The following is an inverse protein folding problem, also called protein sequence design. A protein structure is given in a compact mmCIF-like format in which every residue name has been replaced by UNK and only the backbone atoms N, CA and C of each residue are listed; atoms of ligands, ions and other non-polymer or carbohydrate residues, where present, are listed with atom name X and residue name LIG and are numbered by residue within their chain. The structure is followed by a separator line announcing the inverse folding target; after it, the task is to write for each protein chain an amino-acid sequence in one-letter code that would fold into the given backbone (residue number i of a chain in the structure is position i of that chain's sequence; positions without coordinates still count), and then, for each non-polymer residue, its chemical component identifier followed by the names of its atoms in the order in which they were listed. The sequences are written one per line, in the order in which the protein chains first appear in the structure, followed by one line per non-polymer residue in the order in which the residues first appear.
data_IF_265738976787
#
_entry.id   IF_265738976787
#
_cell.length_a   1.000
_cell.length_b   1.000
_cell.length_c   1.000
_cell.angle_alpha   90.00
_cell.angle_beta   90.00
_cell.angle_gamma   90.00
#
_symmetry.space_group_name_H-M   'P 1'
#
loop_
_entity.id
_entity.type
_entity.pdbx_description
1 polymer ?
#
# COMPACT_ATOMS: atom_id res chain seq x y z
N UNK A 1 -28.94 -13.00 4.78
CA UNK A 1 -28.45 -12.13 5.19
C UNK A 1 -26.91 -11.46 3.87
N UNK A 2 -26.62 -10.79 3.49
CA UNK A 2 -25.36 -10.56 3.13
C UNK A 2 -23.94 -10.71 3.88
N UNK A 3 -23.14 -11.60 4.02
CA UNK A 3 -22.39 -11.28 4.83
C UNK A 3 -22.06 -9.79 4.53
N UNK A 4 -21.41 -8.83 5.80
CA UNK A 4 -21.26 -7.56 5.83
C UNK A 4 -19.66 -7.64 4.52
N UNK A 5 -20.06 -6.85 3.42
CA UNK A 5 -18.82 -7.01 2.57
C UNK A 5 -17.42 -6.40 3.20
N UNK A 6 -16.56 -6.55 2.93
CA UNK A 6 -15.29 -5.59 4.31
C UNK A 6 -15.38 -4.31 4.00
N UNK A 7 -14.94 -3.95 4.43
CA UNK A 7 -15.00 -2.00 4.29
C UNK A 7 -13.56 -1.76 3.97
N UNK A 8 -13.62 -0.90 3.27
CA UNK A 8 -12.26 -0.08 2.97
C UNK A 8 -11.81 0.57 4.56
N UNK A 9 -10.56 -0.04 4.59
CA UNK A 9 -9.60 0.96 5.55
C UNK A 9 -8.82 1.78 4.60
N UNK A 10 -7.87 1.44 3.74
CA UNK A 10 -7.12 2.26 2.87
C UNK A 10 -7.08 2.25 1.53
N UNK A 11 -7.66 2.93 0.79
CA UNK A 11 -7.22 2.55 -0.63
C UNK A 11 -6.60 4.00 -1.34
N UNK A 12 -6.00 4.19 -2.32
CA UNK A 12 -4.63 4.80 -3.19
C UNK A 12 -4.31 4.15 -4.29
N UNK A 13 -5.23 5.30 -5.36
CA UNK A 13 -5.11 4.78 -6.35
C UNK A 13 -4.22 5.74 -7.33
N UNK A 14 -3.22 5.40 -7.86
CA UNK A 14 -2.36 6.69 -8.61
C UNK A 14 -2.35 6.87 -9.71
N UNK A 15 -3.68 5.87 -10.74
CA UNK A 15 -4.21 6.50 -11.74
C UNK A 15 -5.44 6.68 -12.32
N UNK A 16 -6.12 6.61 -13.08
CA UNK A 16 -7.82 7.63 -13.86
C UNK A 16 -8.42 6.65 -14.39
N UNK A 17 -7.77 5.15 -13.82
CA UNK A 17 -8.96 3.80 -14.37
C UNK A 17 -10.06 3.61 -13.55
N UNK A 18 -10.57 4.47 -12.23
CA UNK A 18 -11.31 4.13 -11.58
C UNK A 18 -11.86 5.80 -10.68
N UNK A 19 -12.11 6.70 -11.60
CA UNK A 19 -12.06 8.22 -11.26
C UNK A 19 -12.97 8.40 -10.55
N UNK A 20 -14.03 7.47 -10.36
CA UNK A 20 -15.04 7.70 -8.93
C UNK A 20 -15.05 6.97 -7.30
N UNK A 21 -15.74 7.46 -6.62
CA UNK A 21 -15.35 6.87 -5.48
C UNK A 21 -16.77 5.76 -6.01
N UNK A 22 -17.58 5.64 -6.67
CA UNK A 22 -18.82 4.70 -6.83
C UNK A 22 -17.94 3.64 -8.23
N UNK A 23 -17.06 3.74 -8.71
CA UNK A 23 -16.25 2.60 -9.85
C UNK A 23 -15.60 2.06 -8.75
N UNK A 24 -14.66 2.78 -7.91
CA UNK A 24 -13.53 2.59 -6.98
C UNK A 24 -14.28 1.30 -5.96
N UNK A 25 -15.69 1.91 -5.25
CA UNK A 25 -16.22 1.14 -4.58
C UNK A 25 -16.97 -0.13 -5.30
N UNK A 26 -17.01 -0.35 -6.54
CA UNK A 26 -17.67 -1.50 -7.45
C UNK A 26 -16.57 -2.68 -7.53
N UNK A 27 -15.32 -2.32 -7.98
CA UNK A 27 -14.05 -2.59 -7.99
C UNK A 27 -13.50 -2.99 -7.07
N UNK A 28 -13.57 -3.17 -6.12
CA UNK A 28 -13.35 -3.12 -4.44
C UNK A 28 -14.15 -4.30 -3.97
N UNK A 29 -15.07 -3.77 -4.23
CA UNK A 29 -16.54 -5.31 -3.97
C UNK A 29 -16.24 -6.25 -5.00
N UNK A 30 -15.90 -6.39 -6.31
CA UNK A 30 -15.65 -7.58 -7.36
C UNK A 30 -14.41 -7.98 -6.92
N UNK A 31 -13.10 -7.60 -6.27
CA UNK A 31 -12.13 -8.06 -5.94
C UNK A 31 -11.95 -8.92 -4.94
N UNK A 32 -12.83 -8.42 -3.84
CA UNK A 32 -13.01 -9.07 -2.80
C UNK A 32 -13.79 -10.00 -2.58
N UNK A 33 -15.04 -10.35 -3.43
CA UNK A 33 -15.88 -11.39 -4.03
C UNK A 33 -15.40 -12.29 -4.99
N UNK A 34 -14.46 -12.45 -5.49
CA UNK A 34 -13.52 -13.23 -5.81
C UNK A 34 -12.21 -13.82 -4.88
N UNK A 35 -11.85 -12.94 -4.27
CA UNK A 35 -10.35 -13.39 -3.36
C UNK A 35 -11.06 -14.28 -2.17
N UNK A 36 -12.05 -14.09 -1.59
CA UNK A 36 -12.21 -14.02 -0.39
C UNK A 36 -12.22 -15.37 0.26
N UNK A 37 -13.24 -16.29 -0.85
CA UNK A 37 -13.07 -17.55 -1.01
C UNK A 37 -12.03 -18.32 -1.81
N UNK A 38 -11.05 -17.61 -2.20
CA UNK A 38 -10.37 -18.50 -3.01
C UNK A 38 -8.46 -18.51 -2.11
N UNK A 39 -8.44 -20.04 -2.22
CA UNK A 39 -7.21 -20.11 -1.59
C UNK A 39 -5.84 -19.82 -2.40
N UNK A 40 -6.07 -18.85 -3.47
CA UNK A 40 -4.32 -18.17 -4.26
C UNK A 40 -4.14 -16.90 -3.59
N UNK A 41 -3.36 -16.69 -4.21
CA UNK A 41 -2.31 -15.22 -3.99
C UNK A 41 -2.49 -14.06 -5.03
N UNK A 42 -2.54 -14.63 -6.30
CA UNK A 42 -3.38 -13.49 -7.65
C UNK A 42 -4.80 -13.90 -8.26
N UNK A 43 -4.97 -12.69 -8.65
CA UNK A 43 -6.46 -13.10 -9.40
C UNK A 43 -5.86 -11.80 -10.88
N UNK A 44 -6.76 -12.32 -12.00
CA UNK A 44 -6.79 -11.12 -12.79
C UNK A 44 -8.47 -10.74 -12.95
N UNK A 45 -7.96 -9.42 -13.15
CA UNK A 45 -9.92 -8.65 -12.75
C UNK A 45 -10.00 -7.71 -13.83
N UNK A 46 -10.50 -7.45 -14.52
CA UNK A 46 -11.05 -6.57 -15.61
C UNK A 46 -9.91 -6.02 -16.35
N UNK A 47 -9.12 -6.82 -16.93
CA UNK A 47 -7.08 -6.65 -17.56
C UNK A 47 -5.99 -6.05 -16.61
N UNK A 48 -6.75 -5.81 -15.14
CA UNK A 48 -5.59 -5.47 -13.90
C UNK A 48 -5.47 -7.27 -13.46
N UNK A 49 -3.44 -7.03 -12.97
CA UNK A 49 -2.98 -8.35 -12.34
C UNK A 49 -3.41 -7.23 -10.64
N UNK A 50 -4.02 -8.47 -9.90
CA UNK A 50 -4.16 -8.22 -8.31
C UNK A 50 -3.52 -8.99 -7.62
N UNK A 51 -2.46 -9.20 -6.91
CA UNK A 51 -1.78 -9.76 -5.71
C UNK A 51 -2.69 -9.48 -4.91
N UNK A 52 -2.50 -10.19 -3.36
CA UNK A 52 -3.48 -10.37 -2.01
C UNK A 52 -3.13 -11.27 -1.60
N UNK A 53 -3.36 -11.08 -0.31
CA UNK A 53 -3.05 -11.61 0.91
C UNK A 53 -3.68 -11.20 2.71
N UNK A 54 -4.29 -12.23 3.01
CA UNK A 54 -5.12 -12.53 4.20
C UNK A 54 -4.05 -12.18 5.47
N UNK A 55 -4.41 -11.63 6.18
CA UNK A 55 -3.59 -11.63 7.46
C UNK A 55 -4.62 -11.00 9.04
N UNK A 56 -5.15 -12.14 9.82
CA UNK A 56 -6.12 -12.51 10.57
C UNK A 56 -7.43 -11.83 10.40
N UNK A 57 -7.85 -10.73 10.17
CA UNK A 57 -9.14 -10.25 9.96
C UNK A 57 -8.62 -8.68 8.99
N UNK A 58 -7.62 -8.65 8.21
CA UNK A 58 -7.47 -7.90 7.14
C UNK A 58 -6.82 -8.68 5.89
N UNK A 59 -7.27 -8.04 4.48
CA UNK A 59 -7.14 -8.27 3.68
C UNK A 59 -6.30 -6.91 2.75
N UNK A 60 -4.95 -7.79 2.49
CA UNK A 60 -4.30 -6.88 1.62
C UNK A 60 -4.29 -6.99 0.18
N UNK A 61 -4.60 -5.77 -0.80
CA UNK A 61 -4.34 -6.06 -2.03
C UNK A 61 -3.10 -5.40 -2.86
N UNK A 62 -2.84 -5.66 -3.79
CA UNK A 62 -1.88 -5.29 -4.60
C UNK A 62 -2.03 -4.88 -5.93
N UNK A 63 -2.61 -3.87 -6.54
CA UNK A 63 -3.35 -3.75 -8.28
C UNK A 63 -2.48 -3.37 -9.09
N UNK A 64 -1.77 -3.92 -9.95
CA UNK A 64 -1.01 -3.57 -11.43
C UNK A 64 -2.09 -3.53 -12.57
N UNK A 65 -1.23 -3.51 -13.83
CA UNK A 65 -1.50 -3.68 -15.03
C UNK A 65 -1.71 -4.87 -15.49
N UNK A 66 -2.13 -5.39 -16.36
CA UNK A 66 -2.58 -6.78 -17.28
C UNK A 66 -1.17 -7.15 -17.53
N UNK A 67 0.28 -6.54 -18.08
CA UNK A 67 1.43 -6.48 -18.29
C UNK A 67 2.65 -6.23 -17.27
N UNK A 68 2.13 -6.01 -15.82
CA UNK A 68 3.10 -6.19 -14.93
C UNK A 68 3.42 -7.39 -14.16
N UNK A 69 4.54 -7.43 -14.13
CA UNK A 69 5.33 -8.76 -13.08
C UNK A 69 4.46 -9.06 -11.92
N UNK A 70 3.48 -9.87 -11.89
CA UNK A 70 2.86 -10.64 -10.53
C UNK A 70 4.04 -10.76 -9.43
N UNK A 71 5.61 -11.06 -9.89
CA UNK A 71 6.35 -11.14 -8.50
C UNK A 71 6.93 -10.09 -8.10
N UNK A 72 6.36 -8.66 -8.89
CA UNK A 72 7.12 -7.37 -8.65
C UNK A 72 5.79 -7.13 -7.33
N UNK A 73 4.87 -7.24 -7.85
CA UNK A 73 3.35 -6.87 -7.00
C UNK A 73 3.57 -8.06 -5.96
N UNK A 74 3.94 -8.67 -5.64
CA UNK A 74 3.87 -9.82 -4.76
C UNK A 74 4.90 -9.54 -3.48
N UNK A 75 5.98 -8.99 -4.23
CA UNK A 75 6.77 -8.16 -3.28
C UNK A 75 7.06 -7.15 -2.39
N UNK A 76 6.24 -6.38 -3.26
CA UNK A 76 5.75 -5.24 -2.86
C UNK A 76 4.53 -5.17 -1.62
N UNK A 77 3.83 -6.27 -1.56
CA UNK A 77 2.66 -6.77 -0.73
C UNK A 77 3.58 -7.02 0.40
N UNK A 78 4.85 -8.34 -0.07
CA UNK A 78 5.25 -8.73 1.25
C UNK A 78 6.18 -7.86 1.87
N UNK A 79 6.86 -6.74 1.20
CA UNK A 79 7.16 -5.26 1.43
C UNK A 79 6.59 -4.69 2.74
N UNK A 80 5.32 -4.20 2.16
CA UNK A 80 4.15 -3.83 2.82
C UNK A 80 3.71 -4.57 4.16
N UNK A 81 3.85 -5.76 4.64
CA UNK A 81 3.02 -6.43 5.80
C UNK A 81 4.16 -6.32 6.03
N UNK A 82 5.50 -7.36 6.25
CA UNK A 82 6.37 -7.10 6.81
C UNK A 82 7.17 -5.87 7.77
N UNK A 83 7.02 -4.67 7.06
CA UNK A 83 7.06 -3.32 7.49
C UNK A 83 6.27 -2.91 8.54
N UNK A 84 4.96 -3.37 8.38
CA UNK A 84 3.94 -3.39 9.05
C UNK A 84 3.65 -3.92 10.21
N UNK A 85 4.19 -5.24 9.97
CA UNK A 85 4.65 -6.18 10.85
C UNK A 85 5.65 -5.29 12.31
N UNK A 86 6.75 -5.50 11.22
CA UNK A 86 7.77 -4.74 12.53
C UNK A 86 7.13 -3.63 13.07
N UNK A 87 6.67 -2.40 12.19
CA UNK A 87 6.25 -1.13 13.31
C UNK A 87 4.96 -1.35 14.22
N UNK A 88 4.30 -2.45 13.73
CA UNK A 88 3.49 -2.67 15.26
C UNK A 88 4.12 -3.73 15.99
N UNK A 89 4.83 -4.45 15.61
CA UNK A 89 5.91 -5.33 16.94
C UNK A 89 4.96 -6.87 17.34
N UNK A 90 4.06 -6.84 16.15
CA UNK A 90 3.06 -7.57 16.27
C UNK A 90 2.61 -8.49 14.74
N UNK A 91 1.46 -9.15 14.99
CA UNK A 91 0.75 -9.77 13.67
C UNK A 91 0.07 -8.98 12.97
N UNK A 92 -0.23 -8.66 12.00
CA UNK A 92 -1.31 -7.68 11.51
C UNK A 92 -2.36 -7.84 11.05
N UNK A 93 -3.47 -7.36 12.44
CA UNK A 93 -4.63 -6.99 12.73
C UNK A 93 -5.61 -5.76 12.77
N UNK A 94 -6.51 -6.08 12.09
CA UNK A 94 -7.23 -4.34 12.39
C UNK A 94 -7.18 -3.30 13.13
N UNK A 95 -7.16 -3.96 14.69
CA UNK A 95 -7.13 -3.32 16.04
C UNK A 95 -5.82 -2.75 16.01
N UNK A 96 -4.47 -3.12 15.82
CA UNK A 96 -3.19 -2.21 15.82
C UNK A 96 -3.05 -1.92 14.72
N UNK A 97 -3.52 -1.47 13.48
CA UNK A 97 -3.16 -1.08 12.19
C UNK A 97 -4.20 0.46 12.41
N UNK A 98 -5.05 -0.01 13.08
CA UNK A 98 -6.06 1.08 13.05
C UNK A 98 -5.79 2.05 14.19
N UNK A 99 -4.58 1.52 15.19
CA UNK A 99 -4.48 2.08 16.23
C UNK A 99 -2.97 2.81 15.76
N UNK A 100 -2.24 2.68 14.52
CA UNK A 100 -1.37 3.18 14.15
C UNK A 100 -1.39 3.36 12.49
N UNK A 101 -2.45 4.49 12.07
CA UNK A 101 -2.60 4.41 10.65
C UNK A 101 -1.54 5.29 10.25
N UNK A 102 -1.43 6.25 11.03
CA UNK A 102 -0.72 7.40 10.11
C UNK A 102 1.04 6.65 10.02
N UNK A 103 1.58 5.47 11.05
CA UNK A 103 2.73 5.39 10.50
C UNK A 103 2.06 4.10 9.14
N UNK A 104 0.98 3.83 8.54
CA UNK A 104 0.44 2.78 7.64
C UNK A 104 0.63 4.17 6.49
N UNK A 105 0.63 4.82 6.52
CA UNK A 105 0.06 6.31 5.82
C UNK A 105 1.96 5.89 5.21
N UNK A 106 2.60 6.34 5.98
CA UNK A 106 4.06 6.27 5.73
C UNK A 106 4.98 5.68 5.01
N UNK A 107 4.15 4.39 5.81
CA UNK A 107 4.79 2.80 5.10
C UNK A 107 4.46 2.97 3.83
N UNK A 108 3.46 2.84 3.08
CA UNK A 108 3.02 2.84 2.08
C UNK A 108 3.55 4.17 0.59
N UNK A 109 3.43 5.34 1.36
CA UNK A 109 4.72 6.68 0.55
C UNK A 109 5.85 6.38 0.86
N UNK A 110 6.46 5.45 1.58
CA UNK A 110 7.83 4.93 1.00
C UNK A 110 8.18 3.52 0.16
N UNK A 111 7.15 3.15 0.06
CA UNK A 111 6.98 1.69 -1.05
C UNK A 111 6.80 2.48 -2.54
N UNK A 112 5.87 3.18 -2.10
CA UNK A 112 5.14 3.84 -3.43
C UNK A 112 5.05 5.36 -3.52
N UNK A 113 5.15 5.97 -4.51
CA UNK A 113 5.09 7.27 -4.93
C UNK A 113 4.76 7.96 -6.12
N UNK A 114 3.52 8.31 -6.39
CA UNK A 114 2.83 8.67 -8.12
C UNK A 114 2.95 7.42 -8.68
N UNK A 115 2.38 6.09 -8.22
CA UNK A 115 2.36 4.85 -8.50
C UNK A 115 3.82 4.60 -9.09
N UNK A 116 5.16 4.75 -8.75
CA UNK A 116 6.17 4.18 -8.94
C UNK A 116 6.73 3.24 -7.60
N UNK A 117 7.16 2.27 -7.92
CA UNK A 117 7.86 1.34 -6.81
C UNK A 117 8.86 2.45 -6.31
N UNK A 118 9.20 2.36 -5.22
CA UNK A 118 10.34 2.94 -5.16
C UNK A 118 11.66 2.10 -4.17
N UNK A 119 10.95 1.23 -3.16
CA UNK A 119 11.54 0.05 -2.36
C UNK A 119 10.42 -1.15 -2.40
N UNK A 120 11.08 -2.25 -2.25
CA UNK A 120 10.38 -3.67 -2.09
C UNK A 120 11.53 -4.45 -0.82
N UNK A 121 12.53 -3.61 -0.66
CA UNK A 121 12.77 -4.47 0.74
C UNK A 121 12.42 -3.69 2.19
N UNK A 122 11.50 -5.02 3.46
CA UNK A 122 11.12 -3.67 4.17
C UNK A 122 12.33 -3.47 5.26
N UNK A 123 13.68 -3.67 4.89
CA UNK A 123 14.47 -3.01 6.08
C UNK A 123 14.95 -1.97 5.73
N UNK A 124 15.11 -1.36 3.99
CA UNK A 124 15.03 0.06 3.85
C UNK A 124 14.17 0.77 4.14
N UNK A 125 12.98 0.18 3.85
CA UNK A 125 11.45 1.01 4.20
C UNK A 125 12.07 1.31 5.85
N UNK A 126 12.24 0.66 6.59
CA UNK A 126 11.57 0.40 8.56
C UNK A 126 12.99 1.93 8.71
N UNK A 127 14.19 1.83 7.92
CA UNK A 127 15.34 2.91 7.73
C UNK A 127 15.26 3.89 7.37
N UNK A 128 14.45 3.90 6.31
CA UNK A 128 14.05 5.89 5.69
C UNK A 128 12.71 6.18 6.37
N UNK A 129 12.19 5.26 7.05
CA UNK A 129 11.00 6.13 8.21
C UNK A 129 11.74 6.49 8.97
N UNK A 130 12.55 5.36 9.98
CA UNK A 130 13.46 5.88 10.80
C UNK A 130 13.87 7.26 10.72
N UNK A 131 14.73 7.79 9.40
CA UNK A 131 15.31 9.18 9.17
C UNK A 131 14.01 9.80 9.03
N UNK A 132 13.24 9.66 8.97
CA UNK A 132 12.43 10.80 8.43
C UNK A 132 11.94 11.16 10.25
N UNK A 133 11.40 10.40 10.61
CA UNK A 133 11.03 10.53 12.47
C UNK A 133 12.52 11.36 12.82
N UNK A 134 13.45 11.02 12.90
CA UNK A 134 14.38 11.42 13.27
C UNK A 134 14.73 12.87 12.87
N UNK A 135 14.78 13.66 11.58
CA UNK A 135 14.74 14.46 10.78
C UNK A 135 13.78 15.81 11.21
N UNK A 136 12.90 15.36 11.81
CA UNK A 136 11.96 16.75 12.91
C UNK A 136 13.12 17.03 14.07
N UNK A 137 14.01 17.01 14.11
CA UNK A 137 15.06 17.70 15.10
C UNK A 137 15.44 19.32 14.11
N UNK A 138 15.95 20.21 14.84
CA UNK A 138 15.69 21.12 13.76
C UNK A 138 16.97 21.63 12.93
N UNK A 139 17.26 21.68 11.73
CA UNK A 139 18.63 21.58 10.65
C UNK A 139 19.69 22.98 10.98
N UNK A 140 20.46 22.65 12.70
CA UNK A 140 20.87 23.67 12.91
C UNK A 140 22.62 23.57 12.87
N UNK A 141 22.42 22.11 12.37
CA UNK A 141 24.15 21.27 12.81
C UNK A 141 24.84 20.50 11.62
N UNK A 142 23.93 20.88 9.86
CA UNK A 142 24.74 20.20 9.10
C UNK A 142 25.92 20.60 8.35
N UNK A 143 26.90 20.56 8.62
CA UNK A 143 28.69 21.31 8.05
C UNK A 143 28.26 21.54 6.78
N UNK A 144 28.44 22.31 6.25
CA UNK A 144 28.42 23.04 4.85
C UNK A 144 28.94 21.94 3.64
N UNK A 145 28.44 22.15 3.04
CA UNK A 145 29.33 21.27 1.46
C UNK A 145 30.28 21.68 1.35
N UNK A 146 31.50 20.48 1.42
CA UNK A 146 32.62 21.17 1.03
C UNK A 146 32.52 21.40 -0.61
N UNK A 147 33.35 22.36 -1.01
CA UNK A 147 33.42 23.39 -2.09
C UNK A 147 34.28 22.46 -3.24
N UNK A 148 33.43 21.65 -4.35
CA UNK A 148 34.38 21.04 -5.40
C UNK A 148 33.74 21.58 -6.52
N UNK A 149 34.77 21.94 -7.61
CA UNK A 149 34.86 23.98 -8.44
C UNK A 149 33.31 23.17 -9.68
N UNK A 150 33.16 23.60 -10.53
CA UNK A 150 32.33 23.48 -11.67
C UNK A 150 32.81 23.02 -13.06
N UNK A 151 32.75 21.62 -13.61
CA UNK A 151 33.45 21.18 -14.88
C UNK A 151 32.11 21.44 -15.55
N UNK A 152 32.14 21.91 -17.33
CA UNK A 152 30.74 22.56 -17.56
C UNK A 152 30.87 21.02 -18.26
N UNK A 153 30.10 20.29 -18.37
CA UNK A 153 29.04 19.38 -19.29
C UNK A 153 28.89 19.68 -20.68
N UNK A 154 29.72 18.79 -21.87
CA UNK A 154 29.66 19.30 -23.06
C UNK A 154 28.31 18.36 -23.42
N UNK A 155 27.69 19.06 -24.81
CA UNK A 155 26.58 18.01 -24.89
C UNK A 155 26.31 17.18 -26.22
N UNK A 156 26.08 16.35 -25.02
CA UNK A 156 25.88 14.90 -25.89
C UNK A 156 24.25 14.54 -25.61
N UNK A 157 23.81 14.73 -27.11
CA UNK A 157 22.74 14.54 -27.93
C UNK A 157 22.72 12.57 -27.37
N UNK A 158 21.81 12.53 -26.16
CA UNK A 158 21.24 11.30 -26.49
C UNK A 158 19.77 11.78 -26.50
N UNK A 159 19.21 10.97 -27.74
CA UNK A 159 17.48 11.05 -27.65
C UNK A 159 16.89 10.90 -26.18
N UNK A 160 15.87 11.28 -25.97
CA UNK A 160 14.64 11.30 -24.57
C UNK A 160 14.83 9.51 -24.49
N UNK A 161 15.34 9.47 -23.48
CA UNK A 161 15.30 7.20 -23.00
C UNK A 161 13.56 7.65 -23.06
N UNK A 162 12.64 7.23 -23.98
CA UNK A 162 11.12 6.95 -23.43
C UNK A 162 11.29 6.46 -22.03
N UNK A 163 11.38 7.29 -21.07
CA UNK A 163 10.79 7.10 -19.54
C UNK A 163 10.14 5.79 -19.32
N UNK A 164 10.35 4.54 -19.10
CA UNK A 164 8.85 3.25 -18.42
C UNK A 164 8.02 4.03 -17.99
N UNK A 165 7.15 4.59 -19.20
CA UNK A 165 5.86 4.91 -18.62
C UNK A 165 5.21 3.97 -17.54
N UNK A 166 5.30 5.18 -16.13
CA UNK A 166 4.88 4.67 -14.66
C UNK A 166 3.83 3.91 -14.88
N UNK A 167 4.17 2.59 -15.06
CA UNK A 167 3.88 1.02 -14.32
C UNK A 167 2.65 1.68 -13.77
N UNK A 168 1.20 1.60 -13.74
CA UNK A 168 0.41 1.77 -13.01
C UNK A 168 -0.21 1.26 -12.04
N UNK A 169 0.85 1.21 -10.92
CA UNK A 169 0.50 0.46 -9.37
C UNK A 169 -0.74 1.43 -8.55
N UNK A 170 -1.55 0.84 -8.47
CA UNK A 170 -2.47 0.99 -7.09
C UNK A 170 -2.13 0.01 -5.95
N UNK A 171 -2.32 0.45 -4.96
CA UNK A 171 -2.89 -0.20 -2.95
C UNK A 171 -4.19 0.40 -2.84
N UNK A 172 -4.74 -1.25 -2.49
CA UNK A 172 -6.08 -1.54 -1.97
C UNK A 172 -5.93 -1.93 -0.45
N UNK A 173 -5.99 -1.30 0.33
CA UNK A 173 -6.21 -1.77 1.71
C UNK A 173 -7.72 -2.37 2.35
N UNK A 174 -7.98 -3.51 2.58
CA UNK A 174 -9.34 -3.90 2.75
C UNK A 174 -9.28 -4.78 4.28
N UNK A 175 -10.27 -3.63 5.14
CA UNK A 175 -10.93 -4.34 6.33
C UNK A 175 -11.93 -5.58 6.22
N UNK A 176 -11.57 -6.71 6.49
CA UNK A 176 -12.75 -8.10 6.68
C UNK A 176 -13.97 -7.82 7.55
N UNK A 177 -13.62 -7.04 8.90
CA UNK A 177 -14.60 -6.82 9.65
C UNK A 177 -15.40 -5.59 9.99
N UNK A 178 -16.10 -5.36 8.80
CA UNK A 178 -17.55 -4.52 8.69
C UNK A 178 -18.57 -5.19 8.97
N UNK A 179 -18.39 -6.30 9.92
CA UNK A 179 -19.58 -7.10 10.52
C UNK A 179 -19.48 -7.18 12.33
N UNK A 180 -19.38 -6.16 12.91
CA UNK A 180 -19.84 -6.26 14.29
C UNK A 180 -20.85 -5.25 15.04
N UNK A 181 -21.56 -4.75 15.33
CA UNK A 181 -21.93 -4.53 16.71
C UNK A 181 -23.22 -4.30 16.78
N UNK A 182 -24.50 -5.38 16.84
CA UNK A 182 -25.74 -5.00 17.43
C UNK A 182 -25.12 -5.57 19.01
N UNK A 183 -26.03 -4.65 20.02
CA UNK A 183 -25.23 -4.23 21.11
C UNK A 183 -25.82 -6.15 21.75
N UNK A 184 -25.21 -6.91 22.65
CA UNK A 184 -25.89 -7.65 23.72
C UNK A 184 -26.26 -6.81 24.49
N UNK A 185 -27.70 -6.20 24.32
CA UNK A 185 -28.08 -5.82 26.25
C UNK A 185 -28.60 -6.95 26.46
N UNK A 186 -28.09 -7.46 27.95
CA UNK A 186 -28.68 -8.11 28.42
C UNK A 186 -30.16 -7.49 29.05
N UNK A 187 -31.18 -7.08 29.08
CA UNK A 187 -32.49 -7.04 30.05
C UNK A 187 -33.83 -7.64 29.56
N UNK A 188 -34.18 -8.83 30.13
CA UNK A 188 -34.19 -9.01 31.70
C UNK A 188 -35.92 -9.17 31.67
N UNK A 189 -36.46 -10.35 32.47
CA UNK A 189 -37.45 -10.45 32.56
C UNK A 189 -39.01 -10.25 31.84
N UNK A 190 -39.64 -10.98 31.47
CA UNK A 190 -40.69 -11.11 32.21
C UNK A 190 -41.59 -12.42 31.70
#
# INVERSE_FOLDING_TARGET
EPLGLGQRLLAKYYDSTFPTAKEQAAFERSIFLKTHRAGGEVACLEGLTVVYRSSVDLFFYVVGGCQENELMLSAVLACLLDTLGHLLRREVEKRWLLDNMEGTFLVVDEIVDGGVILESDPQQVIQRLSLRVSAAIPLRDLPPPSSASPHPPHPLLNPPLQAPEPAAYGFVLFDYLAGGSERRDAGGHK
#
